data_IF_503658818442
#
_entry.id   IF_503658818442
#
_cell.length_a   1.000
_cell.length_b   1.000
_cell.length_c   1.000
_cell.angle_alpha   90.00
_cell.angle_beta   90.00
_cell.angle_gamma   90.00
#
_symmetry.space_group_name_H-M   'P 1'
#
loop_
_entity.id
_entity.type
_entity.pdbx_description
1 polymer ?
#
# COMPACT_ATOMS: atom_id res chain seq x y z
N UNK A 1 50.22 27.97 -37.55
CA UNK A 1 49.34 28.39 -36.46
C UNK A 1 47.91 28.47 -36.71
N UNK A 2 46.57 28.51 -35.67
CA UNK A 2 45.13 28.01 -36.22
C UNK A 2 45.07 27.20 -36.88
N UNK A 3 44.65 26.38 -36.07
CA UNK A 3 43.42 25.09 -36.18
C UNK A 3 41.98 25.78 -35.41
N UNK A 4 40.85 25.42 -36.29
CA UNK A 4 39.87 25.40 -35.91
C UNK A 4 38.20 24.79 -36.09
N UNK A 5 38.72 23.64 -36.07
CA UNK A 5 37.48 22.88 -35.91
C UNK A 5 36.53 22.77 -34.58
N UNK A 6 35.01 22.85 -35.29
CA UNK A 6 34.09 23.09 -34.39
C UNK A 6 33.62 21.39 -33.49
N UNK A 7 34.18 22.01 -32.07
CA UNK A 7 33.65 21.04 -31.57
C UNK A 7 32.42 21.47 -31.06
N UNK A 8 31.24 20.86 -31.06
CA UNK A 8 29.76 20.76 -30.38
C UNK A 8 29.99 20.11 -28.93
N UNK A 9 29.94 20.98 -28.05
CA UNK A 9 29.32 20.11 -26.86
C UNK A 9 28.13 20.60 -26.24
N UNK A 10 27.65 19.02 -26.37
CA UNK A 10 26.00 19.57 -25.70
C UNK A 10 25.64 17.94 -25.16
N UNK A 11 24.60 18.19 -24.06
CA UNK A 11 24.89 17.06 -22.74
C UNK A 11 23.73 16.03 -23.30
N UNK A 12 24.05 14.63 -23.00
CA UNK A 12 23.02 13.51 -22.99
C UNK A 12 22.60 13.88 -21.90
N UNK A 13 21.25 14.33 -22.12
CA UNK A 13 19.88 14.80 -21.26
C UNK A 13 19.62 13.28 -21.25
N UNK A 14 19.21 13.01 -19.80
CA UNK A 14 18.61 11.52 -19.76
C UNK A 14 17.22 10.78 -20.68
N UNK A 15 17.77 9.77 -21.50
CA UNK A 15 16.45 9.70 -21.86
C UNK A 15 15.41 9.07 -21.10
N UNK A 16 14.14 9.47 -21.44
CA UNK A 16 12.63 9.09 -20.81
C UNK A 16 12.39 8.41 -21.49
N UNK A 17 12.17 7.15 -21.46
CA UNK A 17 11.48 5.89 -21.91
C UNK A 17 12.38 4.73 -21.14
N UNK A 18 11.42 4.23 -20.70
CA UNK A 18 9.60 3.22 -20.14
C UNK A 18 9.71 2.41 -19.35
N UNK A 19 9.20 3.34 -18.27
CA UNK A 19 8.67 2.07 -17.02
C UNK A 19 7.69 1.64 -17.55
N UNK A 20 7.87 0.64 -17.48
CA UNK A 20 7.12 -0.65 -18.43
C UNK A 20 7.30 -2.08 -17.73
N UNK A 21 6.84 -2.26 -16.68
CA UNK A 21 5.89 -3.13 -16.40
C UNK A 21 4.75 -3.12 -14.95
N UNK A 22 4.05 -2.45 -15.41
CA UNK A 22 2.40 -2.62 -15.15
C UNK A 22 1.95 -3.75 -15.13
N UNK A 23 2.26 -4.78 -13.90
CA UNK A 23 1.53 -6.14 -13.69
C UNK A 23 0.05 -5.11 -12.86
N UNK A 24 -0.93 -4.70 -13.65
CA UNK A 24 -2.04 -4.13 -13.51
C UNK A 24 -3.36 -5.32 -13.31
N UNK A 25 -2.87 -6.41 -12.30
CA UNK A 25 -3.49 -7.29 -11.74
C UNK A 25 -3.99 -6.83 -10.24
N UNK A 26 -5.10 -6.33 -10.03
CA UNK A 26 -5.64 -6.66 -8.72
C UNK A 26 -5.80 -7.85 -8.56
N UNK A 27 -5.12 -8.07 -8.33
CA UNK A 27 -5.02 -9.20 -7.56
C UNK A 27 -5.99 -8.97 -6.51
N UNK A 28 -6.34 -9.31 -5.82
CA UNK A 28 -6.70 -8.92 -4.06
C UNK A 28 -5.88 -9.59 -3.04
N UNK A 29 -5.48 -8.72 -2.05
CA UNK A 29 -4.20 -9.27 -1.46
C UNK A 29 -4.11 -10.40 -0.82
N UNK A 30 -3.59 -11.32 -0.81
CA UNK A 30 -3.17 -12.33 -0.33
C UNK A 30 -3.36 -12.55 1.28
N UNK A 31 -4.46 -12.62 1.96
CA UNK A 31 -4.55 -13.46 3.49
C UNK A 31 -3.74 -14.14 3.77
N UNK A 32 -2.98 -14.48 4.90
CA UNK A 32 -2.40 -14.97 5.76
C UNK A 32 -2.85 -14.95 7.46
N UNK A 33 -2.64 -15.79 8.30
CA UNK A 33 -2.76 -16.17 9.34
C UNK A 33 -2.08 -15.27 10.25
N UNK A 34 -2.68 -14.05 10.66
CA UNK A 34 -1.86 -13.57 11.77
C UNK A 34 -1.05 -13.81 12.52
N UNK A 35 -0.13 -13.93 12.79
CA UNK A 35 0.87 -15.16 14.00
C UNK A 35 1.49 -13.25 14.47
N UNK A 36 1.21 -13.43 15.96
CA UNK A 36 1.94 -11.83 16.91
C UNK A 36 3.47 -12.51 16.92
N UNK A 37 4.27 -11.64 16.60
CA UNK A 37 5.58 -11.74 15.94
C UNK A 37 6.13 -10.44 17.68
N UNK A 38 5.58 -9.65 18.36
CA UNK A 38 5.90 -8.90 19.37
C UNK A 38 4.85 -7.83 19.62
N UNK A 39 5.00 -6.76 19.80
CA UNK A 39 4.33 -5.85 20.15
C UNK A 39 3.60 -4.98 19.32
N UNK A 40 2.76 -5.17 18.63
CA UNK A 40 1.62 -4.52 17.86
C UNK A 40 1.28 -3.28 18.20
N UNK A 41 1.04 -2.14 17.16
CA UNK A 41 0.98 -0.83 17.28
C UNK A 41 0.08 -0.65 16.00
N UNK A 42 -1.27 0.08 16.40
CA UNK A 42 -1.59 0.46 15.77
C UNK A 42 -1.72 2.01 15.01
N UNK A 43 -1.64 2.06 13.57
CA UNK A 43 -0.93 3.23 13.11
C UNK A 43 -1.75 4.02 12.33
N UNK A 44 -3.05 3.25 11.84
CA UNK A 44 -4.25 4.14 11.23
C UNK A 44 -5.36 2.48 10.81
N UNK A 45 -6.78 3.21 11.14
CA UNK A 45 -7.95 2.02 11.05
C UNK A 45 -8.74 2.63 9.74
N UNK A 46 -9.55 2.06 9.21
CA UNK A 46 -10.79 2.48 8.36
C UNK A 46 -11.85 3.00 9.91
N UNK A 47 -13.25 3.30 8.85
CA UNK A 47 -13.79 3.50 10.01
C UNK A 47 -14.91 2.90 10.92
N UNK A 48 -14.59 1.52 11.00
CA UNK A 48 -15.14 0.10 11.46
C UNK A 48 -14.43 0.05 11.97
N UNK A 49 -13.10 -0.27 11.78
CA UNK A 49 -11.94 -1.09 12.14
C UNK A 49 -11.59 -2.79 11.58
N UNK A 50 -12.55 -2.61 10.08
CA UNK A 50 -12.83 -3.93 9.32
C UNK A 50 -11.03 -4.05 9.06
N UNK A 51 -10.16 -2.67 8.25
CA UNK A 51 -9.12 -2.71 8.04
C UNK A 51 -8.15 -1.96 8.63
N UNK A 52 -7.08 -2.37 9.60
CA UNK A 52 -6.26 -1.88 10.52
C UNK A 52 -5.05 -2.06 10.13
N UNK A 53 -4.03 -0.62 9.78
CA UNK A 53 -2.75 -0.44 9.51
C UNK A 53 -1.78 -0.81 10.70
N UNK A 54 -1.19 -1.85 11.08
CA UNK A 54 -0.38 -2.18 12.30
C UNK A 54 1.47 -2.31 11.71
N UNK A 55 2.00 -1.85 12.77
CA UNK A 55 3.26 -2.13 12.76
C UNK A 55 3.71 -2.91 14.34
N UNK A 56 4.74 -3.85 13.57
CA UNK A 56 5.31 -4.61 14.62
C UNK A 56 6.36 -5.49 14.41
N UNK A 57 7.50 -5.60 14.91
CA UNK A 57 8.62 -6.18 14.48
C UNK A 57 8.98 -5.75 13.35
N UNK A 58 9.64 -4.31 13.52
CA UNK A 58 10.08 -3.72 12.19
C UNK A 58 9.17 -3.34 11.17
N UNK A 59 8.02 -4.04 10.87
CA UNK A 59 7.40 -4.47 9.73
C UNK A 59 5.95 -3.73 9.72
N UNK A 60 5.52 -2.86 8.40
CA UNK A 60 3.85 -2.99 8.64
C UNK A 60 3.34 -3.68 7.84
N UNK A 61 2.35 -4.11 8.27
CA UNK A 61 1.30 -5.03 7.65
C UNK A 61 -0.33 -4.76 7.84
N UNK A 62 -1.18 -4.71 6.59
CA UNK A 62 -2.64 -4.74 6.99
C UNK A 62 -2.95 -5.92 7.48
N UNK A 63 -4.23 -5.51 9.34
CA UNK A 63 -4.90 -6.49 10.14
C UNK A 63 -6.60 -6.84 9.73
N UNK A 64 -7.00 -7.69 9.51
CA UNK A 64 -8.13 -7.34 9.24
C UNK A 64 -9.05 -8.82 10.39
N UNK A 65 -10.00 -8.97 10.91
CA UNK A 65 -10.83 -9.51 11.76
C UNK A 65 -11.57 -10.81 10.91
N UNK A 66 -11.66 -12.03 11.22
CA UNK A 66 -12.66 -13.28 10.55
C UNK A 66 -13.65 -13.45 11.44
N UNK A 67 -14.19 -13.99 10.49
CA UNK A 67 -15.95 -13.88 11.04
C UNK A 67 -15.72 -14.74 12.20
N UNK A 68 -14.79 -15.84 12.79
CA UNK A 68 -14.27 -16.37 13.85
C UNK A 68 -13.81 -15.87 14.83
N UNK A 69 -13.66 -14.42 14.93
CA UNK A 69 -12.42 -13.88 15.82
C UNK A 69 -10.99 -13.32 15.76
N UNK A 70 -10.80 -14.58 14.45
CA UNK A 70 -9.33 -14.59 14.51
C UNK A 70 -8.81 -13.73 13.70
N UNK A 71 -7.57 -13.16 13.48
CA UNK A 71 -6.72 -12.16 12.65
C UNK A 71 -5.95 -13.10 11.47
N UNK A 72 -6.48 -12.33 10.68
CA UNK A 72 -5.54 -12.32 9.29
C UNK A 72 -4.44 -10.95 8.77
N UNK A 73 -3.81 -11.62 7.99
CA UNK A 73 -3.22 -10.04 7.51
C UNK A 73 -2.35 -10.45 6.18
N UNK A 74 -1.97 -9.03 5.65
CA UNK A 74 -1.46 -9.35 4.60
C UNK A 74 -0.75 -7.76 4.31
N UNK A 75 0.30 -7.36 3.35
CA UNK A 75 0.82 -6.57 2.38
C UNK A 75 2.05 -6.44 3.52
N UNK A 76 2.49 -7.62 4.39
CA UNK A 76 4.07 -7.37 5.56
C UNK A 76 4.68 -6.65 4.80
N UNK A 77 5.75 -5.86 5.17
CA UNK A 77 6.68 -5.17 4.73
C UNK A 77 7.25 -3.24 4.81
N UNK A 78 7.70 -3.31 4.68
CA UNK A 78 7.87 -1.57 4.15
C UNK A 78 6.81 -0.44 4.35
N UNK A 79 6.71 0.54 4.90
CA UNK A 79 5.58 1.39 4.88
C UNK A 79 4.75 1.61 3.53
N UNK A 80 5.51 2.21 2.55
CA UNK A 80 4.70 2.40 1.93
C UNK A 80 4.05 1.22 0.91
N UNK A 81 4.38 -0.03 1.03
CA UNK A 81 3.60 -1.01 0.67
C UNK A 81 2.21 -1.48 1.17
N UNK A 82 2.58 -1.45 2.61
CA UNK A 82 1.80 -1.58 3.80
C UNK A 82 0.52 -0.35 3.45
N UNK A 83 0.85 1.19 3.45
CA UNK A 83 0.11 1.67 3.49
C UNK A 83 -0.69 1.95 1.83
N UNK A 84 0.06 1.54 0.82
CA UNK A 84 -1.07 1.48 -0.53
C UNK A 84 -1.78 0.54 -0.32
N UNK A 85 -1.68 -0.68 0.37
CA UNK A 85 -2.55 -1.94 0.40
C UNK A 85 -3.69 -1.68 1.37
N UNK A 86 -3.19 -0.79 2.17
CA UNK A 86 -4.60 -0.32 3.68
C UNK A 86 -5.24 0.72 2.77
N UNK A 87 -5.16 1.87 1.96
CA UNK A 87 -5.56 2.96 1.50
C UNK A 87 -6.55 2.06 0.47
N UNK A 88 -5.97 0.95 -0.68
CA UNK A 88 -7.18 0.81 -1.71
C UNK A 88 -8.25 -0.15 -1.23
N UNK A 89 -8.13 -0.91 0.52
CA UNK A 89 -8.92 -1.68 1.08
C UNK A 89 -9.84 -0.75 1.31
N UNK A 90 -9.21 0.04 2.46
CA UNK A 90 -10.22 1.17 2.87
C UNK A 90 -10.97 1.81 2.05
N UNK A 91 -10.61 2.37 1.02
CA UNK A 91 -11.91 3.20 -0.07
C UNK A 91 -12.16 2.39 -1.05
N UNK A 92 -12.65 0.70 -1.10
CA UNK A 92 -13.22 -0.06 -1.26
C UNK A 92 -13.97 -0.59 0.22
N UNK A 93 -13.79 -0.36 0.94
CA UNK A 93 -15.08 -0.69 2.11
C UNK A 93 -16.00 0.46 2.16
N UNK A 94 -17.01 -0.88 2.63
CA UNK A 94 -18.27 -0.07 2.62
C UNK A 94 -18.86 -0.67 3.75
N UNK A 95 -18.65 0.55 4.89
CA UNK A 95 -18.99 0.63 6.30
C UNK A 95 -20.51 0.22 6.30
N UNK A 96 -20.80 -0.74 6.96
CA UNK A 96 -22.21 -1.42 7.56
C UNK A 96 -22.81 -0.39 8.17
N UNK A 97 -22.49 0.89 8.34
CA UNK A 97 -23.09 1.39 9.45
C UNK A 97 -23.93 2.79 8.58
N UNK A 98 -23.88 2.81 7.23
CA UNK A 98 -24.06 3.58 6.63
C UNK A 98 -25.67 3.68 5.68
N UNK A 99 -26.36 2.78 6.43
CA UNK A 99 -27.84 2.41 5.91
C UNK A 99 -28.37 3.05 7.13
N UNK A 100 -28.31 4.15 7.64
CA UNK A 100 -28.90 4.39 9.06
C UNK A 100 -29.21 6.51 8.63
N UNK A 101 -28.99 6.85 7.56
CA UNK A 101 -29.26 8.35 7.67
C UNK A 101 -29.63 8.40 6.39
N UNK A 102 -31.26 7.89 5.86
CA UNK A 102 -31.93 8.52 5.07
C UNK A 102 -33.41 7.74 5.65
N UNK A 103 -34.05 9.02 6.94
CA UNK A 103 -35.71 8.86 6.74
C UNK A 103 -35.64 9.26 8.74
N UNK A 104 -36.15 9.76 8.87
CA UNK A 104 -37.48 10.26 9.71
C UNK A 104 -37.39 11.67 9.96
#
# INVERSE_FOLDING_TARGET
MSTSAGTERSCPFLSPAKLELQVNCTALPSWEPHVPRGLLRVVEASCCEEYVLCFEAAQFFVRRVTGQGAYEETARGPYARAAAVWGELAGRHVCRNQTGDLGT
#
